data_IF_657646529626
#
_entry.id   IF_657646529626
#
_cell.length_a   1.000
_cell.length_b   1.000
_cell.length_c   1.000
_cell.angle_alpha   90.00
_cell.angle_beta   90.00
_cell.angle_gamma   90.00
#
_symmetry.space_group_name_H-M   'P 1'
#
loop_
_entity.id
_entity.type
_entity.pdbx_description
1 polymer ?
#
# COMPACT_ATOMS: atom_id res chain seq x y z
N UNK A 1 -0.92 7.24 -23.16
CA UNK A 1 -2.04 7.17 -22.07
C UNK A 1 -2.47 8.75 -21.62
N UNK A 2 -3.61 9.33 -21.13
CA UNK A 2 -4.50 10.81 -21.46
C UNK A 2 -4.57 10.52 -19.84
N UNK A 3 -3.92 12.02 -19.41
CA UNK A 3 -4.17 12.44 -17.95
C UNK A 3 -5.74 13.07 -18.14
N UNK A 4 -6.28 12.44 -17.26
CA UNK A 4 -7.51 13.80 -17.25
C UNK A 4 -8.00 14.58 -16.10
N UNK A 5 -9.17 15.28 -16.23
CA UNK A 5 -9.66 16.13 -15.30
C UNK A 5 -10.19 15.09 -13.83
N UNK A 6 -10.56 14.15 -14.27
CA UNK A 6 -11.17 13.11 -12.77
C UNK A 6 -9.98 12.88 -12.52
N UNK A 7 -8.83 12.51 -13.05
CA UNK A 7 -7.35 11.84 -12.47
C UNK A 7 -6.21 13.25 -11.89
N UNK A 8 -6.97 14.37 -12.30
CA UNK A 8 -6.81 15.63 -11.58
C UNK A 8 -7.44 15.66 -10.16
N UNK A 9 -8.74 15.51 -9.91
CA UNK A 9 -9.51 15.71 -9.01
C UNK A 9 -9.03 14.60 -7.81
N UNK A 10 -9.06 13.11 -8.42
CA UNK A 10 -8.49 12.11 -7.53
C UNK A 10 -6.89 12.55 -6.69
N UNK A 11 -6.00 13.05 -7.35
CA UNK A 11 -5.18 13.51 -7.08
C UNK A 11 -5.03 14.92 -5.50
N UNK A 12 -5.91 15.53 -6.21
CA UNK A 12 -6.20 16.37 -5.07
C UNK A 12 -6.87 16.07 -3.91
N UNK A 13 -7.97 14.78 -4.10
CA UNK A 13 -8.33 14.47 -2.81
C UNK A 13 -7.25 13.90 -2.14
N UNK A 14 -6.71 13.21 -2.83
CA UNK A 14 -5.52 12.37 -2.16
C UNK A 14 -4.64 13.37 -1.24
N UNK A 15 -3.91 14.49 -1.66
CA UNK A 15 -3.26 15.29 -0.65
C UNK A 15 -4.20 15.55 0.63
N UNK A 16 -5.84 15.77 0.53
CA UNK A 16 -6.65 15.97 1.30
C UNK A 16 -6.59 15.07 2.80
N UNK A 17 -6.86 13.61 1.87
CA UNK A 17 -6.70 12.49 2.80
C UNK A 17 -5.12 12.18 3.79
N UNK A 18 -3.97 12.42 2.69
CA UNK A 18 -2.86 12.72 3.42
C UNK A 18 -2.35 13.33 4.69
N UNK A 19 -3.38 14.92 4.76
CA UNK A 19 -3.37 15.85 5.36
C UNK A 19 -3.96 15.46 6.65
N UNK A 20 -5.54 14.77 6.45
CA UNK A 20 -6.05 14.58 7.27
C UNK A 20 -5.70 13.57 7.99
N UNK A 21 -5.15 12.37 7.38
CA UNK A 21 -4.46 11.08 8.06
C UNK A 21 -3.31 11.42 9.10
N UNK A 22 -2.40 12.77 8.96
CA UNK A 22 -1.49 13.33 9.99
C UNK A 22 -1.99 13.67 11.32
N UNK A 23 -3.71 14.73 10.69
CA UNK A 23 -3.81 15.22 11.83
C UNK A 23 -4.43 13.95 12.67
N UNK A 24 -4.78 13.19 12.07
CA UNK A 24 -5.79 12.38 12.59
C UNK A 24 -5.05 11.71 13.84
N UNK A 25 -3.68 11.23 13.24
CA UNK A 25 -2.75 10.40 14.26
C UNK A 25 -2.08 11.40 15.28
N UNK A 26 -1.88 12.64 15.09
CA UNK A 26 -1.29 13.53 15.65
C UNK A 26 -2.26 13.64 17.07
N UNK A 27 -3.85 13.64 16.62
CA UNK A 27 -4.63 14.02 17.71
C UNK A 27 -5.09 12.71 18.18
N UNK A 28 -5.05 11.72 18.19
CA UNK A 28 -5.40 10.31 18.32
C UNK A 28 -4.06 9.78 19.60
N UNK A 29 -2.93 10.01 19.23
CA UNK A 29 -1.48 10.06 19.81
C UNK A 29 -1.57 11.13 20.99
N UNK A 30 -1.93 12.68 21.04
CA UNK A 30 -2.52 13.44 22.01
C UNK A 30 -3.53 12.78 23.30
N UNK A 31 -4.56 12.51 22.42
CA UNK A 31 -5.68 11.89 22.95
C UNK A 31 -4.99 10.90 24.04
N UNK A 32 -4.54 9.81 23.44
CA UNK A 32 -3.86 8.89 24.61
C UNK A 32 -2.90 9.26 25.88
N UNK A 33 -2.24 10.11 25.45
CA UNK A 33 -1.55 10.80 26.65
C UNK A 33 -2.58 11.78 27.69
N UNK A 34 -3.39 12.33 26.95
CA UNK A 34 -4.66 12.81 28.51
C UNK A 34 -5.52 11.38 28.65
N UNK A 35 -5.64 10.68 28.30
CA UNK A 35 -6.15 9.27 28.83
C UNK A 35 -5.44 8.63 29.74
N UNK A 36 -4.13 8.82 30.02
CA UNK A 36 -3.29 8.49 30.69
C UNK A 36 -2.35 7.25 30.20
N UNK A 37 -3.27 6.61 29.04
CA UNK A 37 -2.74 5.49 27.80
C UNK A 37 -1.03 5.92 27.45
N UNK A 38 -0.28 6.04 28.04
CA UNK A 38 1.18 6.27 27.84
C UNK A 38 1.74 5.34 26.82
N UNK A 39 1.73 4.14 26.84
CA UNK A 39 2.52 3.00 26.01
C UNK A 39 1.85 3.02 24.43
N UNK A 40 0.28 3.34 24.12
CA UNK A 40 -0.28 3.35 23.23
C UNK A 40 -0.15 4.57 22.34
N UNK A 41 -0.11 5.76 23.10
CA UNK A 41 0.66 6.86 22.33
C UNK A 41 1.93 6.90 22.18
N UNK A 42 2.08 6.53 22.57
CA UNK A 42 3.90 6.52 22.21
C UNK A 42 4.29 5.63 21.16
N UNK A 43 3.42 4.44 20.52
CA UNK A 43 3.55 3.47 19.73
C UNK A 43 2.86 3.59 18.68
N UNK A 44 2.12 4.52 18.66
CA UNK A 44 1.49 5.88 17.74
C UNK A 44 1.73 5.80 17.44
N UNK A 45 2.34 7.19 17.76
CA UNK A 45 3.18 8.20 17.47
C UNK A 45 4.99 7.61 16.77
N UNK A 46 4.98 6.68 17.03
CA UNK A 46 6.56 5.74 16.70
C UNK A 46 6.29 5.52 14.96
N UNK A 47 4.98 4.55 15.12
CA UNK A 47 4.68 4.23 13.90
C UNK A 47 4.22 5.25 12.70
N UNK A 48 3.86 6.67 13.19
CA UNK A 48 3.75 7.87 12.46
C UNK A 48 5.00 8.38 11.94
N UNK A 49 5.98 8.57 12.97
CA UNK A 49 7.39 9.10 12.89
C UNK A 49 8.14 7.81 11.86
N UNK A 50 8.24 6.92 12.24
CA UNK A 50 8.56 5.59 11.28
C UNK A 50 8.34 5.79 9.81
N UNK A 51 6.61 5.76 9.93
CA UNK A 51 6.80 5.73 8.38
C UNK A 51 6.73 6.96 7.91
N UNK A 52 6.56 8.25 8.16
CA UNK A 52 6.65 9.36 7.19
C UNK A 52 8.43 9.38 6.89
N UNK A 53 9.20 9.01 8.06
CA UNK A 53 10.93 9.28 7.84
C UNK A 53 11.05 8.18 6.71
N UNK A 54 10.39 6.92 6.61
CA UNK A 54 11.27 6.00 5.50
C UNK A 54 10.56 6.83 4.15
N UNK A 55 9.30 7.22 4.29
CA UNK A 55 8.49 7.82 3.11
C UNK A 55 9.51 9.13 2.69
N UNK A 56 9.98 10.01 3.59
CA UNK A 56 10.84 11.30 3.13
C UNK A 56 11.88 10.88 2.98
N UNK A 57 13.04 9.82 2.98
CA UNK A 57 13.95 8.93 2.43
C UNK A 57 13.81 8.47 1.05
N UNK A 58 12.79 7.52 0.63
CA UNK A 58 12.50 7.24 -0.85
C UNK A 58 11.88 8.55 -1.37
N UNK A 59 11.12 9.64 -0.94
CA UNK A 59 10.45 10.96 -1.48
C UNK A 59 12.15 11.74 -1.92
N UNK A 60 12.91 11.52 -0.98
CA UNK A 60 14.05 12.43 -1.52
C UNK A 60 14.97 12.17 -2.63
N UNK A 61 15.20 10.86 -1.90
CA UNK A 61 15.83 10.06 -2.87
C UNK A 61 15.77 10.29 -4.64
N UNK A 62 14.44 9.85 -4.49
CA UNK A 62 13.93 9.84 -6.13
C UNK A 62 13.81 11.43 -6.39
N UNK A 63 13.43 12.81 -5.57
CA UNK A 63 13.57 13.76 -5.96
C UNK A 63 15.01 14.35 -6.64
N UNK A 64 16.06 13.75 -6.05
CA UNK A 64 17.36 13.79 -6.01
C UNK A 64 17.42 13.48 -7.50
N UNK A 65 17.43 11.73 -8.10
CA UNK A 65 17.22 11.43 -9.12
C UNK A 65 16.77 12.07 -10.52
N UNK A 66 15.79 12.78 -9.95
CA UNK A 66 14.63 13.44 -11.15
C UNK A 66 15.41 15.11 -11.44
N UNK A 67 15.96 15.66 -10.13
CA UNK A 67 16.92 16.68 -10.25
C UNK A 67 18.11 16.58 -11.44
N UNK A 68 18.88 15.69 -11.14
CA UNK A 68 19.99 14.57 -11.25
C UNK A 68 19.78 14.89 -13.29
N UNK A 69 18.24 14.22 -13.51
CA UNK A 69 17.80 14.42 -14.54
C UNK A 69 17.69 15.30 -15.43
N UNK A 70 17.00 16.34 -15.34
CA UNK A 70 17.09 17.79 -15.50
C UNK A 70 18.24 18.46 -15.38
N UNK A 71 18.95 18.28 -15.10
CA UNK A 71 20.43 19.35 -15.26
C UNK A 71 20.59 19.90 -13.91
N UNK A 72 19.56 19.91 -13.33
CA UNK A 72 19.42 21.13 -11.68
C UNK A 72 20.30 20.73 -10.87
N UNK A 73 21.04 21.55 -10.01
CA UNK A 73 21.37 21.80 -8.86
C UNK A 73 21.06 21.59 -7.45
N UNK A 74 21.05 20.58 -6.48
CA UNK A 74 20.48 19.93 -5.41
C UNK A 74 20.54 21.19 -4.80
N UNK A 75 19.60 21.91 -4.42
CA UNK A 75 19.33 23.03 -3.47
C UNK A 75 19.59 22.52 -2.07
N UNK A 76 20.40 22.99 -0.76
CA UNK A 76 20.43 22.67 0.52
C UNK A 76 18.77 22.62 1.23
N UNK A 77 17.91 23.79 0.95
CA UNK A 77 16.86 24.15 0.84
C UNK A 77 15.31 22.92 1.02
N UNK A 78 15.66 22.17 0.09
CA UNK A 78 15.16 20.86 -0.40
C UNK A 78 15.17 19.64 0.51
N UNK A 79 16.70 19.49 0.86
CA UNK A 79 17.13 18.48 2.01
C UNK A 79 16.16 18.84 3.77
N UNK A 80 16.59 20.11 3.45
CA UNK A 80 16.01 20.76 4.66
C UNK A 80 14.27 20.75 5.24
N UNK A 81 14.05 21.00 3.96
CA UNK A 81 12.42 20.40 3.74
C UNK A 81 11.73 19.16 3.82
N UNK A 82 12.72 18.17 3.35
CA UNK A 82 12.52 16.68 3.77
C UNK A 82 12.53 16.28 4.82
N UNK A 83 13.73 17.00 5.69
CA UNK A 83 13.80 16.63 6.92
C UNK A 83 13.41 17.53 7.82
N UNK A 84 12.26 18.10 7.16
CA UNK A 84 10.84 18.90 8.34
C UNK A 84 9.68 18.04 7.83
N UNK A 85 9.72 17.21 6.93
CA UNK A 85 8.08 16.35 6.57
C UNK A 85 7.47 17.21 5.44
N UNK A 86 8.77 18.49 4.80
CA UNK A 86 7.80 19.39 3.54
C UNK A 86 7.82 18.46 2.50
N UNK A 87 8.61 17.48 2.02
CA UNK A 87 9.32 16.39 1.32
C UNK A 87 8.18 15.98 0.22
N UNK A 88 7.24 15.93 0.83
CA UNK A 88 6.08 14.87 0.29
C UNK A 88 5.13 16.10 -0.55
N UNK A 89 4.68 16.87 0.31
CA UNK A 89 4.01 17.92 -0.34
C UNK A 89 4.56 18.82 -1.31
N UNK A 90 5.83 18.88 -1.57
CA UNK A 90 6.64 19.73 -2.40
C UNK A 90 6.20 18.53 -4.11
N UNK A 91 6.38 17.62 -3.83
CA UNK A 91 6.14 16.21 -4.80
C UNK A 91 4.90 16.17 -5.13
N UNK A 92 3.50 16.61 -4.26
CA UNK A 92 2.41 16.88 -4.40
C UNK A 92 1.84 17.83 -5.15
N UNK A 93 2.62 19.21 -4.70
CA UNK A 93 2.26 20.34 -5.78
C UNK A 93 3.31 20.02 -6.99
N UNK A 94 4.00 19.74 -7.34
CA UNK A 94 5.04 19.39 -8.52
C UNK A 94 3.87 18.92 -9.52
N UNK A 95 3.50 17.59 -9.06
CA UNK A 95 2.17 17.01 -9.56
C UNK A 95 0.72 17.19 -9.57
N UNK A 96 0.63 18.44 -9.57
CA UNK A 96 -0.64 19.05 -9.38
C UNK A 96 -0.27 20.17 -10.27
N UNK A 97 0.74 20.53 -9.99
CA UNK A 97 0.93 21.73 -10.93
C UNK A 97 0.92 21.46 -12.41
N UNK A 98 1.51 20.43 -12.71
CA UNK A 98 1.83 19.68 -13.73
C UNK A 98 0.57 19.12 -14.20
N UNK A 99 -0.32 18.71 -13.60
CA UNK A 99 -1.43 17.97 -13.35
C UNK A 99 -2.51 18.54 -14.16
N UNK A 100 -2.53 19.95 -13.63
CA UNK A 100 -3.49 21.52 -13.69
C UNK A 100 -3.03 21.60 -15.15
N UNK A 101 -2.13 21.67 -15.79
CA UNK A 101 -1.31 22.16 -16.73
C UNK A 101 -2.04 21.34 -18.17
N UNK A 102 -1.99 19.75 -17.61
CA UNK A 102 -2.17 19.05 -18.51
C UNK A 102 -3.28 18.85 -18.51
N UNK A 103 -4.15 18.65 -17.84
CA UNK A 103 -5.89 18.25 -17.71
C UNK A 103 -6.60 19.32 -18.54
N UNK A 104 -6.39 20.71 -17.82
CA UNK A 104 -6.59 22.13 -18.21
C UNK A 104 -6.84 22.38 -19.17
N UNK A 105 -5.21 23.21 -19.77
CA UNK A 105 -4.64 23.84 -20.39
C UNK A 105 -4.16 23.14 -21.49
N UNK A 106 -3.63 21.83 -21.94
CA UNK A 106 -3.20 21.23 -22.49
C UNK A 106 -4.40 20.59 -23.54
N UNK A 107 -5.39 20.25 -22.65
CA UNK A 107 -7.00 19.72 -23.65
C UNK A 107 -7.69 21.01 -24.25
N UNK A 108 -7.43 22.01 -24.31
CA UNK A 108 -8.10 23.29 -24.81
C UNK A 108 -7.05 23.44 -26.55
N UNK A 109 -6.50 23.54 -26.56
CA UNK A 109 -5.63 23.43 -28.18
C UNK A 109 -5.91 21.97 -29.02
N UNK A 110 -6.41 22.11 -29.81
CA UNK A 110 -7.23 20.97 -30.67
C UNK A 110 -6.10 20.72 -32.02
N UNK A 111 -6.86 18.77 -32.15
CA UNK A 111 -6.49 17.65 -32.99
C UNK A 111 -5.22 17.62 -33.70
N UNK A 112 -4.20 17.74 -32.63
CA UNK A 112 -2.69 16.63 -32.68
C UNK A 112 -2.41 16.37 -32.26
N UNK A 113 -2.16 14.98 -32.17
CA UNK A 113 -1.22 14.58 -30.32
C UNK A 113 -0.07 14.18 -31.33
N UNK A 114 0.70 15.68 -31.04
CA UNK A 114 2.50 15.78 -30.83
C UNK A 114 2.90 14.51 -29.99
N UNK A 115 3.99 14.37 -30.30
CA UNK A 115 4.79 13.33 -29.49
C UNK A 115 5.12 13.64 -28.56
N UNK A 116 5.43 15.23 -27.94
CA UNK A 116 5.48 16.41 -26.69
C UNK A 116 4.32 16.12 -25.90
N UNK A 117 3.13 16.19 -26.54
CA UNK A 117 2.38 15.73 -25.39
C UNK A 117 2.04 14.56 -24.91
N UNK A 118 2.13 13.38 -25.42
CA UNK A 118 2.17 12.25 -25.24
C UNK A 118 3.11 11.75 -24.08
N UNK A 119 4.50 12.41 -23.92
CA UNK A 119 5.34 12.60 -23.03
C UNK A 119 5.07 13.41 -21.79
N UNK A 120 4.38 14.43 -21.98
CA UNK A 120 4.21 14.91 -20.56
C UNK A 120 2.98 14.63 -20.04
N UNK A 121 1.90 13.46 -20.58
CA UNK A 121 0.86 12.79 -20.34
C UNK A 121 1.80 11.89 -19.17
N UNK A 122 2.71 11.16 -19.85
CA UNK A 122 3.26 10.12 -19.40
C UNK A 122 3.95 10.76 -18.07
N UNK A 123 4.22 11.69 -18.29
CA UNK A 123 5.45 12.35 -17.13
C UNK A 123 4.45 12.35 -15.61
N UNK A 124 3.13 13.36 -15.69
CA UNK A 124 2.25 13.44 -14.81
C UNK A 124 1.83 12.17 -14.24
N UNK A 125 1.95 10.96 -15.33
CA UNK A 125 0.99 9.40 -14.42
C UNK A 125 2.32 8.78 -13.84
N UNK A 126 3.24 8.89 -14.28
CA UNK A 126 4.52 8.18 -13.38
C UNK A 126 4.48 8.67 -12.04
N UNK A 127 4.52 10.55 -11.97
CA UNK A 127 4.85 11.67 -10.95
C UNK A 127 3.28 11.09 -9.70
N UNK A 128 2.05 10.75 -10.42
CA UNK A 128 1.13 10.28 -9.49
C UNK A 128 1.62 9.03 -9.23
N UNK A 129 1.95 8.40 -10.02
CA UNK A 129 2.58 6.60 -9.59
C UNK A 129 3.68 6.71 -8.38
N UNK A 130 4.67 7.48 -8.45
CA UNK A 130 5.45 7.97 -7.31
C UNK A 130 4.85 8.06 -6.08
N UNK A 131 3.69 8.88 -6.18
CA UNK A 131 3.60 9.27 -4.84
C UNK A 131 2.23 8.57 -4.51
N UNK A 132 1.54 7.84 -5.09
CA UNK A 132 0.94 6.60 -5.17
C UNK A 132 1.62 5.45 -4.53
N UNK A 133 2.54 5.40 -4.57
CA UNK A 133 3.38 4.21 -3.95
C UNK A 133 4.57 4.53 -2.61
N UNK A 134 4.66 6.07 -2.56
CA UNK A 134 4.81 6.48 -1.24
C UNK A 134 3.83 6.51 -0.09
N UNK A 135 2.71 6.77 -0.76
CA UNK A 135 1.20 6.49 0.24
C UNK A 135 1.02 4.89 0.40
N UNK A 136 1.30 4.21 0.00
CA UNK A 136 1.38 2.82 -0.17
C UNK A 136 1.95 2.29 1.05
N UNK A 137 3.74 2.42 1.08
CA UNK A 137 4.70 2.63 2.09
C UNK A 137 4.11 3.12 3.48
N UNK A 138 3.60 4.67 3.38
CA UNK A 138 3.08 4.80 4.23
C UNK A 138 2.00 3.95 5.14
N UNK A 139 1.01 3.91 4.29
CA UNK A 139 -0.16 3.26 4.97
C UNK A 139 0.21 1.62 5.74
N UNK A 140 1.03 0.88 4.68
CA UNK A 140 1.74 -0.31 5.04
C UNK A 140 2.85 0.29 6.43
N UNK A 141 3.37 0.46 6.79
CA UNK A 141 4.84 1.41 7.84
C UNK A 141 4.14 1.88 9.17
N UNK A 142 2.88 2.39 8.51
CA UNK A 142 2.09 2.99 9.77
C UNK A 142 0.69 2.95 10.26
N UNK A 143 0.17 2.37 8.82
CA UNK A 143 -1.50 2.21 8.87
C UNK A 143 -2.03 0.48 9.53
N UNK A 144 -1.15 -0.04 9.22
CA UNK A 144 -1.30 -1.04 9.65
C UNK A 144 -1.12 -1.55 11.03
N UNK A 145 0.16 -1.53 11.06
CA UNK A 145 0.88 -1.42 12.58
C UNK A 145 -0.33 -0.37 13.70
N UNK A 146 -0.56 0.61 13.65
CA UNK A 146 -2.05 1.52 14.29
C UNK A 146 -3.01 0.70 14.12
N UNK A 147 -3.41 0.02 12.90
CA UNK A 147 -4.80 -0.80 13.14
C UNK A 147 -5.14 -2.16 13.74
N UNK A 148 -3.60 -2.53 13.84
CA UNK A 148 -3.57 -3.77 14.72
C UNK A 148 -3.85 -3.54 16.31
N UNK A 149 -2.78 -2.53 16.43
CA UNK A 149 -3.51 -1.42 17.71
C UNK A 149 -4.75 -1.31 18.19
N UNK A 150 -5.41 -0.38 17.52
CA UNK A 150 -6.30 -0.31 17.63
C UNK A 150 -7.82 -1.44 17.76
N UNK A 151 -7.43 -2.17 17.10
CA UNK A 151 -7.88 -3.77 17.20
C UNK A 151 -7.39 -4.24 18.44
N UNK A 152 -7.32 -4.05 18.69
CA UNK A 152 -5.99 -4.77 20.24
C UNK A 152 -6.87 -4.23 21.25
N UNK A 153 -6.93 -2.85 21.33
CA UNK A 153 -7.28 -1.64 22.17
C UNK A 153 -8.94 -2.26 22.36
N UNK A 154 -9.28 -2.55 21.41
CA UNK A 154 -11.05 -2.47 20.97
C UNK A 154 -11.21 -3.77 21.61
N UNK A 155 -10.41 -4.41 21.57
CA UNK A 155 -11.14 -6.37 22.18
C UNK A 155 -10.82 -6.41 23.66
N UNK A 156 -9.36 -5.62 24.14
CA UNK A 156 -9.22 -5.14 25.14
C UNK A 156 -10.46 -4.31 26.53
N UNK A 157 -10.92 -3.57 25.62
CA UNK A 157 -11.86 -2.66 26.78
C UNK A 157 -13.32 -3.64 26.53
N UNK A 158 -13.24 -4.31 26.12
CA UNK A 158 -14.80 -5.18 25.50
C UNK A 158 -16.02 -4.47 25.34
N UNK A 159 -16.03 -2.89 25.22
CA UNK A 159 -17.17 -2.06 25.05
C UNK A 159 -17.41 -1.80 23.61
N UNK A 160 -17.92 -2.29 23.03
CA UNK A 160 -18.16 -2.08 21.55
C UNK A 160 -18.72 -0.65 21.17
N UNK A 161 -17.77 0.80 21.35
CA UNK A 161 -18.55 2.15 21.06
C UNK A 161 -18.67 1.89 19.30
N UNK A 162 -20.01 2.03 18.82
CA UNK A 162 -20.29 2.10 17.32
C UNK A 162 -19.24 3.44 16.48
N UNK A 163 -18.57 4.26 17.29
CA UNK A 163 -17.88 5.23 16.26
C UNK A 163 -16.14 4.05 16.92
N UNK A 164 -15.55 3.18 17.27
CA UNK A 164 -14.61 2.51 17.65
C UNK A 164 -14.35 1.35 16.36
N UNK A 165 -15.89 0.86 16.42
CA UNK A 165 -16.26 0.02 14.84
C UNK A 165 -16.28 0.56 13.68
N UNK A 166 -16.55 1.66 13.63
CA UNK A 166 -16.58 2.41 12.57
C UNK A 166 -15.47 2.87 12.31
N UNK A 167 -14.28 3.43 13.36
CA UNK A 167 -12.90 3.84 12.92
C UNK A 167 -11.72 2.54 12.33
N UNK A 168 -12.43 1.24 12.85
CA UNK A 168 -11.67 0.44 12.63
C UNK A 168 -11.70 -0.32 11.16
N UNK A 169 -13.09 -0.08 10.43
CA UNK A 169 -13.52 -0.50 9.46
C UNK A 169 -13.28 0.24 8.57
N UNK A 170 -13.36 2.17 8.78
CA UNK A 170 -12.57 3.07 7.89
C UNK A 170 -11.18 2.74 8.07
N UNK A 171 -10.43 2.60 8.96
CA UNK A 171 -9.18 2.34 8.23
C UNK A 171 -8.76 0.79 7.95
N UNK A 172 -9.51 -0.13 8.20
CA UNK A 172 -9.41 -1.05 6.82
C UNK A 172 -9.37 -0.93 5.24
N UNK A 173 -10.56 -0.27 5.14
CA UNK A 173 -10.92 0.49 3.80
C UNK A 173 -9.92 1.29 3.22
N UNK A 174 -9.23 2.13 3.90
CA UNK A 174 -8.58 3.35 3.43
C UNK A 174 -6.64 2.41 3.44
N UNK A 175 -6.37 1.11 3.93
CA UNK A 175 -5.43 0.45 3.89
C UNK A 175 -5.63 -0.46 2.11
N UNK A 176 -6.81 -0.46 2.47
CA UNK A 176 -7.05 -1.77 1.11
C UNK A 176 -7.22 -0.70 -0.21
N UNK A 177 -7.69 0.64 0.40
CA UNK A 177 -7.59 1.49 -0.87
C UNK A 177 -6.38 1.66 -1.21
N UNK A 178 -6.01 2.22 -0.62
CA UNK A 178 -4.30 2.67 -1.04
C UNK A 178 -3.39 1.64 -1.99
N UNK A 179 -3.69 0.29 -1.49
CA UNK A 179 -3.37 -0.23 -2.27
C UNK A 179 -4.01 -1.05 -4.06
N UNK A 180 -5.57 -0.47 -3.82
CA UNK A 180 -5.66 -0.37 -5.12
C UNK A 180 -5.55 0.83 -6.18
N UNK A 181 -5.21 1.86 -5.50
CA UNK A 181 -5.03 3.19 -6.11
C UNK A 181 -4.13 2.90 -6.71
N UNK A 182 -2.18 2.18 -5.57
CA UNK A 182 -1.52 1.81 -6.71
C UNK A 182 -1.60 0.89 -7.27
N UNK A 183 -2.25 -0.22 -7.49
CA UNK A 183 -2.07 -1.14 -8.89
C UNK A 183 -2.92 -0.43 -9.95
N UNK A 184 -3.89 0.81 -9.79
CA UNK A 184 -4.46 1.60 -10.74
C UNK A 184 -3.09 2.47 -11.43
N UNK A 185 -2.15 3.08 -10.50
CA UNK A 185 -1.44 3.94 -11.08
C UNK A 185 -0.44 2.99 -11.43
N UNK A 186 -0.13 1.98 -11.24
CA UNK A 186 1.01 1.26 -12.06
C UNK A 186 0.69 0.40 -13.18
N UNK A 187 -0.32 0.00 -13.26
CA UNK A 187 -1.09 0.17 -14.77
C UNK A 187 -0.45 0.91 -15.50
N UNK A 188 -1.45 2.02 -15.18
CA UNK A 188 -1.27 3.51 -15.98
C UNK A 188 -0.18 3.99 -16.38
N UNK A 189 1.32 3.60 -15.53
CA UNK A 189 2.22 4.07 -15.68
C UNK A 189 2.78 3.28 -17.25
N UNK A 190 2.49 2.06 -17.14
CA UNK A 190 2.99 1.14 -17.99
C UNK A 190 2.35 0.86 -18.81
N UNK A 191 3.19 0.95 -20.46
CA UNK A 191 2.64 1.01 -21.57
C UNK A 191 1.83 0.29 -22.26
N UNK A 192 2.69 -1.34 -21.36
CA UNK A 192 2.43 -2.69 -21.99
C UNK A 192 1.66 -3.74 -20.89
N UNK A 193 0.64 -2.27 -20.21
CA UNK A 193 0.12 -3.71 -19.16
C UNK A 193 -1.51 -2.82 -19.47
N UNK A 194 -2.54 -4.04 -19.47
CA UNK A 194 -3.53 -3.89 -19.57
C UNK A 194 -4.40 -2.66 -18.19
N UNK A 195 -5.06 -2.15 -18.32
CA UNK A 195 -5.55 -0.89 -17.65
C UNK A 195 -6.92 -1.99 -16.62
N UNK A 196 -6.70 -1.98 -15.57
CA UNK A 196 -8.69 -1.74 -14.70
C UNK A 196 -9.66 -0.92 -14.96
N UNK A 197 -10.03 -1.40 -16.18
CA UNK A 197 -11.32 -0.99 -16.85
C UNK A 197 -12.50 -1.33 -16.14
N UNK A 198 -13.90 -0.75 -15.68
CA UNK A 198 -14.78 -0.64 -14.98
C UNK A 198 -14.78 -0.78 -13.44
N UNK A 199 -15.75 -0.96 -13.01
CA UNK A 199 -15.78 -0.77 -11.93
C UNK A 199 -15.80 -2.13 -10.85
N UNK A 200 -16.68 -2.61 -11.61
CA UNK A 200 -16.11 -3.99 -11.02
C UNK A 200 -15.35 -4.77 -10.93
N UNK A 201 -13.83 -4.69 -11.47
CA UNK A 201 -12.71 -5.03 -11.33
C UNK A 201 -12.09 -4.50 -10.09
N UNK A 202 -12.17 -3.54 -9.86
CA UNK A 202 -11.86 -2.30 -8.80
C UNK A 202 -12.62 -2.72 -7.50
N UNK A 203 -13.86 -3.16 -7.57
CA UNK A 203 -14.71 -3.12 -6.35
C UNK A 203 -14.16 -4.72 -6.16
N UNK A 204 -14.25 -5.49 -6.67
CA UNK A 204 -13.42 -6.92 -6.40
C UNK A 204 -12.26 -6.97 -6.19
N UNK A 205 -11.16 -6.44 -6.52
CA UNK A 205 -9.39 -6.23 -6.05
C UNK A 205 -9.66 -5.70 -4.98
N UNK A 206 -10.62 -4.56 -4.52
CA UNK A 206 -11.00 -3.79 -3.45
C UNK A 206 -11.41 -4.92 -1.77
N UNK A 207 -12.27 -5.15 -2.55
CA UNK A 207 -13.22 -6.31 -1.45
C UNK A 207 -12.15 -7.43 -1.02
N UNK A 208 -11.34 -8.10 -2.43
CA UNK A 208 -10.19 -9.33 -2.49
C UNK A 208 -9.02 -8.46 -0.94
N UNK A 209 -8.33 -7.17 -1.29
CA UNK A 209 -7.91 -6.79 -0.10
C UNK A 209 -8.66 -5.84 1.05
N UNK A 210 -9.64 -6.04 0.98
CA UNK A 210 -10.28 -5.43 2.55
C UNK A 210 -10.28 -6.63 3.49
N UNK A 211 -11.02 -8.09 2.81
CA UNK A 211 -11.32 -9.34 3.35
C UNK A 211 -10.33 -9.99 3.98
N UNK A 212 -9.22 -10.06 2.99
CA UNK A 212 -7.90 -10.65 3.57
C UNK A 212 -6.83 -10.16 4.82
N UNK A 213 -6.99 -8.40 4.73
CA UNK A 213 -6.47 -7.48 5.66
C UNK A 213 -6.94 -8.15 6.87
N UNK A 214 -8.34 -8.20 7.06
CA UNK A 214 -9.44 -7.82 8.16
C UNK A 214 -9.00 -9.17 8.54
N UNK A 215 -9.26 -10.26 8.07
CA UNK A 215 -8.73 -12.14 8.69
C UNK A 215 -7.38 -11.96 9.22
N UNK A 216 -6.55 -11.63 8.55
CA UNK A 216 -5.26 -11.91 9.17
C UNK A 216 -5.24 -10.61 10.55
N UNK A 217 -5.68 -9.31 10.37
CA UNK A 217 -5.46 -8.29 11.86
C UNK A 217 -5.87 -9.17 12.92
N UNK A 218 -7.34 -9.71 12.55
CA UNK A 218 -7.85 -10.34 13.57
C UNK A 218 -7.47 -11.75 14.03
N UNK A 219 -6.83 -12.08 12.73
CA UNK A 219 -6.07 -13.35 13.84
C UNK A 219 -4.57 -13.31 14.47
N UNK A 220 -4.12 -12.07 13.73
CA UNK A 220 -2.78 -11.38 14.52
C UNK A 220 -2.98 -11.21 16.20
N UNK A 221 -4.16 -9.96 15.97
CA UNK A 221 -4.39 -9.68 17.47
C UNK A 221 -4.86 -10.96 18.25
N UNK A 222 -5.42 -12.06 17.60
CA UNK A 222 -5.98 -12.89 18.98
C UNK A 222 -4.61 -13.52 19.53
N UNK A 223 -3.45 -13.93 18.68
CA UNK A 223 -2.60 -14.67 18.78
C UNK A 223 -1.85 -13.72 19.89
N UNK A 224 -2.11 -12.03 19.64
CA UNK A 224 -1.25 -10.94 20.73
C UNK A 224 -2.14 -11.15 22.19
N UNK A 225 -3.22 -11.53 22.09
CA UNK A 225 -3.92 -11.68 23.30
C UNK A 225 -3.95 -12.93 23.88
N UNK A 226 -3.56 -14.35 23.47
CA UNK A 226 -2.62 -15.47 23.85
C UNK A 226 -1.38 -14.86 24.62
N UNK A 227 -0.50 -14.29 23.89
CA UNK A 227 0.67 -13.99 24.84
C UNK A 227 1.40 -13.06 23.53
N UNK A 228 1.55 -11.95 23.81
CA UNK A 228 2.46 -10.50 23.12
C UNK A 228 4.01 -11.31 22.89
N UNK A 229 4.40 -11.82 23.63
CA UNK A 229 6.12 -12.58 23.11
C UNK A 229 5.57 -13.39 21.75
N UNK A 230 5.01 -14.27 21.67
CA UNK A 230 4.81 -15.32 20.86
C UNK A 230 4.27 -14.32 20.08
N UNK A 231 3.34 -13.32 19.74
CA UNK A 231 2.75 -12.43 18.65
C UNK A 231 3.54 -11.90 18.00
N UNK A 232 4.60 -11.05 18.75
CA UNK A 232 5.84 -10.26 18.31
C UNK A 232 6.58 -11.14 17.78
N UNK A 233 6.94 -12.40 18.19
CA UNK A 233 8.19 -13.08 17.53
C UNK A 233 7.56 -13.98 16.33
N UNK A 234 6.40 -14.48 16.11
CA UNK A 234 5.46 -14.50 15.05
C UNK A 234 5.80 -13.13 14.01
N UNK A 235 5.16 -12.53 14.19
CA UNK A 235 5.62 -11.20 13.22
C UNK A 235 6.93 -10.86 13.05
N UNK A 236 7.83 -11.06 13.60
CA UNK A 236 9.02 -10.83 13.40
C UNK A 236 9.47 -11.98 12.25
N UNK A 237 9.24 -13.14 12.66
CA UNK A 237 9.67 -14.13 11.78
C UNK A 237 9.40 -14.18 10.52
N UNK A 238 7.93 -14.05 10.44
CA UNK A 238 7.43 -13.53 8.98
C UNK A 238 8.12 -12.39 8.08
N UNK A 239 8.37 -11.54 9.22
CA UNK A 239 9.29 -10.62 8.46
C UNK A 239 10.09 -10.91 8.32
N UNK A 240 11.10 -11.65 8.54
CA UNK A 240 12.14 -12.04 8.09
C UNK A 240 12.39 -13.03 7.08
N UNK A 241 11.14 -13.76 6.94
CA UNK A 241 10.99 -14.83 5.70
C UNK A 241 10.43 -13.54 4.16
N UNK A 242 10.04 -12.68 4.97
CA UNK A 242 9.71 -11.57 3.74
C UNK A 242 10.67 -10.54 3.43
N UNK A 243 11.61 -10.83 4.39
CA UNK A 243 12.81 -10.12 3.66
C UNK A 243 14.11 -10.92 3.47
N UNK A 244 14.10 -12.58 3.17
CA UNK A 244 14.93 -13.16 2.45
C UNK A 244 14.09 -13.37 1.12
N UNK A 245 12.77 -13.39 1.64
CA UNK A 245 11.76 -13.72 -0.11
C UNK A 245 12.11 -12.27 -0.93
N UNK A 246 12.39 -11.25 -0.26
CA UNK A 246 12.77 -9.93 -1.20
C UNK A 246 14.41 -9.94 -1.16
N UNK A 247 15.22 -10.26 -0.83
CA UNK A 247 16.48 -10.46 -1.16
C UNK A 247 16.72 -11.53 -2.28
N UNK A 248 15.71 -12.63 -2.31
CA UNK A 248 16.29 -13.58 -3.54
C UNK A 248 15.66 -13.36 -4.75
N UNK A 249 14.11 -12.11 -4.98
CA UNK A 249 13.63 -11.59 -6.20
C UNK A 249 14.65 -10.59 -6.43
N UNK A 250 15.87 -10.36 -5.97
CA UNK A 250 17.38 -9.63 -6.67
C UNK A 250 15.89 -8.61 -7.32
N UNK A 251 15.49 -7.34 -6.57
CA UNK A 251 15.08 -6.39 -7.19
C UNK A 251 15.76 -5.22 -7.41
N UNK A 252 15.38 -4.51 -8.36
CA UNK A 252 16.55 -3.26 -8.81
C UNK A 252 15.61 -2.15 -9.45
N UNK A 253 14.66 -1.34 -8.53
CA UNK A 253 13.87 -0.73 -7.98
C UNK A 253 14.25 0.60 -7.79
N UNK A 254 15.73 1.16 -7.17
CA UNK A 254 16.32 2.16 -6.95
C UNK A 254 17.60 1.99 -7.62
N UNK A 255 18.28 3.38 -8.13
CA UNK A 255 19.63 3.56 -8.28
C UNK A 255 20.64 3.18 -7.40
N UNK A 256 20.26 3.58 -6.02
CA UNK A 256 21.79 3.37 -4.85
C UNK A 256 21.08 1.97 -4.45
N UNK A 257 22.54 1.42 -4.13
CA UNK A 257 22.56 0.47 -3.10
C UNK A 257 21.58 0.53 -2.18
N UNK A 258 22.10 1.66 -1.63
CA UNK A 258 21.64 1.56 0.28
C UNK A 258 19.68 1.38 -0.30
N UNK A 259 19.31 2.66 -0.76
CA UNK A 259 17.73 2.16 -0.99
C UNK A 259 17.18 1.42 -2.01
N UNK A 260 18.14 0.57 -2.59
CA UNK A 260 16.97 -0.82 -2.90
C UNK A 260 17.33 -1.63 -1.41
N UNK A 261 18.17 -1.42 -0.80
CA UNK A 261 18.40 -2.31 0.67
C UNK A 261 17.16 -2.26 1.31
N UNK A 262 17.05 -0.61 1.81
CA UNK A 262 15.86 0.09 2.45
C UNK A 262 14.56 -0.49 1.47
N UNK A 263 14.30 -0.91 0.09
CA UNK A 263 13.29 -1.08 -0.21
C UNK A 263 12.89 -2.29 -0.07
N UNK A 264 14.06 -2.88 -0.15
CA UNK A 264 13.91 -4.75 0.19
C UNK A 264 13.14 -4.97 1.82
N UNK A 265 13.97 -4.19 2.35
CA UNK A 265 13.08 -4.20 4.03
C UNK A 265 12.31 -3.88 3.74
N UNK A 266 11.38 -2.69 3.59
CA UNK A 266 9.97 -2.27 3.51
C UNK A 266 9.43 -3.14 2.73
N UNK A 267 9.44 -3.72 2.20
CA UNK A 267 8.38 -4.86 1.39
C UNK A 267 8.58 -5.93 1.94
N UNK A 268 9.73 -6.43 2.42
CA UNK A 268 9.64 -7.31 3.42
C UNK A 268 8.64 -7.33 4.64
N UNK A 269 8.36 -6.07 5.54
CA UNK A 269 7.50 -5.77 5.57
C UNK A 269 5.94 -5.47 5.60
N UNK A 270 5.78 -5.43 4.18
CA UNK A 270 4.68 -5.50 3.43
C UNK A 270 4.12 -6.75 3.44
N UNK A 271 4.88 -7.72 3.07
CA UNK A 271 4.02 -9.23 3.02
C UNK A 271 3.82 -9.37 4.26
N UNK A 272 4.18 -9.23 5.46
CA UNK A 272 3.57 -9.69 6.57
C UNK A 272 2.42 -9.66 6.89
N UNK A 273 1.64 -8.19 6.07
CA UNK A 273 0.23 -7.94 5.99
C UNK A 273 -0.26 -7.88 4.36
N UNK A 274 0.39 -7.88 3.26
CA UNK A 274 -0.32 -8.65 2.22
C UNK A 274 0.73 -8.84 1.67
N UNK A 275 0.33 -9.34 -0.03
CA UNK A 275 0.91 -10.07 -1.17
C UNK A 275 1.34 -9.21 -1.65
N UNK A 276 2.58 -8.19 -1.86
CA UNK A 276 3.06 -7.41 -2.43
C UNK A 276 3.60 -8.40 -3.69
N UNK A 277 3.64 -8.43 -5.15
CA UNK A 277 4.16 -8.07 -6.06
C UNK A 277 5.42 -7.63 -5.86
N UNK A 278 6.75 -8.34 -5.86
CA UNK A 278 8.01 -7.44 -5.55
C UNK A 278 8.94 -7.46 -6.89
N UNK A 279 8.10 -8.81 -8.15
CA UNK A 279 9.31 -8.91 -9.21
C UNK A 279 7.91 -8.47 -11.30
N UNK A 280 6.71 -8.33 -10.40
CA UNK A 280 5.89 -8.45 -11.35
C UNK A 280 5.41 -9.61 -12.99
N UNK A 281 6.57 -10.50 -12.55
CA UNK A 281 6.72 -11.51 -13.88
C UNK A 281 6.13 -12.79 -12.88
N UNK A 282 5.90 -13.98 -13.58
CA UNK A 282 5.19 -14.93 -13.16
C UNK A 282 4.50 -15.25 -11.67
N UNK A 283 3.57 -14.07 -11.38
CA UNK A 283 3.10 -14.02 -10.20
C UNK A 283 1.85 -15.23 -9.44
N UNK A 284 1.78 -16.06 -10.27
CA UNK A 284 0.53 -17.19 -9.94
C UNK A 284 1.10 -18.37 -9.18
N UNK A 285 2.14 -18.59 -9.27
CA UNK A 285 2.38 -19.87 -7.85
C UNK A 285 2.87 -19.15 -7.19
N UNK A 286 3.84 -17.73 -6.75
CA UNK A 286 4.41 -17.78 -5.51
C UNK A 286 2.93 -16.78 -5.01
N UNK A 287 2.21 -16.64 -5.28
CA UNK A 287 1.23 -15.45 -4.70
C UNK A 287 0.22 -16.97 -4.42
N UNK A 288 -0.02 -17.83 -4.87
CA UNK A 288 -0.36 -19.59 -4.63
C UNK A 288 0.16 -19.96 -3.24
N UNK A 289 1.53 -19.96 -3.27
CA UNK A 289 2.07 -20.63 -2.35
C UNK A 289 1.85 -19.36 -0.66
N UNK A 290 1.79 -18.06 -0.72
CA UNK A 290 2.08 -16.98 0.07
C UNK A 290 0.44 -17.32 0.64
N UNK A 291 -0.80 -17.24 0.04
CA UNK A 291 -1.88 -17.60 0.46
C UNK A 291 -2.68 -18.46 1.15
N UNK A 292 -1.96 -19.69 0.58
CA UNK A 292 -2.07 -21.25 1.08
C UNK A 292 -1.19 -20.94 2.50
N UNK A 293 -0.06 -21.03 2.66
CA UNK A 293 0.40 -20.57 4.06
C UNK A 293 -0.29 -19.57 5.23
N UNK A 294 -0.46 -18.78 3.91
CA UNK A 294 -1.24 -17.67 5.11
C UNK A 294 -2.40 -18.32 6.16
N UNK A 295 -3.34 -18.79 5.30
CA UNK A 295 -4.77 -19.80 5.26
C UNK A 295 -4.30 -20.37 6.15
N UNK A 296 -3.48 -21.68 6.01
CA UNK A 296 -2.86 -22.18 7.54
C UNK A 296 -2.14 -22.18 8.23
N UNK A 297 -1.71 -20.71 8.50
CA UNK A 297 -1.60 -19.75 9.53
C UNK A 297 -3.02 -18.96 10.46
N UNK A 298 -3.66 -18.84 9.71
CA UNK A 298 -4.58 -18.33 10.22
C UNK A 298 -5.39 -19.38 10.53
N UNK A 299 -5.81 -20.30 9.86
CA UNK A 299 -6.68 -21.57 10.84
C UNK A 299 -5.65 -22.41 12.26
N UNK A 300 -4.63 -21.96 11.87
CA UNK A 300 -3.84 -23.12 12.92
C UNK A 300 -4.01 -22.03 14.07
N UNK A 301 -3.79 -20.40 14.28
CA UNK A 301 -3.82 -19.29 15.22
C UNK A 301 -5.36 -19.57 15.96
N UNK A 302 -7.00 -19.65 14.67
CA UNK A 302 -7.44 -19.90 15.34
C UNK A 302 -8.14 -21.25 15.86
N UNK A 303 -7.49 -22.46 15.44
CA UNK A 303 -7.62 -23.68 16.12
C UNK A 303 -6.84 -23.85 17.40
N UNK A 304 -5.83 -22.91 17.61
CA UNK A 304 -4.96 -23.13 19.13
C UNK A 304 -6.04 -22.30 19.78
N UNK A 305 -6.48 -21.25 19.67
CA UNK A 305 -7.14 -20.12 20.28
C UNK A 305 -8.20 -20.55 21.06
N UNK A 306 -9.18 -21.89 19.73
CA UNK A 306 -10.51 -22.85 20.48
C UNK A 306 -10.02 -23.89 21.19
N UNK A 307 -8.81 -24.05 21.16
CA UNK A 307 -8.71 -25.77 22.18
C UNK A 307 -8.35 -24.87 23.19
N UNK A 308 -7.71 -23.88 23.29
CA UNK A 308 -7.06 -23.28 24.70
C UNK A 308 -7.94 -22.29 24.98
N UNK A 309 -9.08 -21.76 24.99
CA UNK A 309 -9.72 -20.67 25.61
C UNK A 309 -9.60 -20.25 26.05
N UNK A 310 -9.16 -18.67 26.24
CA UNK A 310 -8.51 -17.98 27.22
C UNK A 310 -9.74 -17.59 28.23
N UNK A 311 -9.34 -17.56 29.82
CA UNK A 311 -10.51 -17.14 30.67
C UNK A 311 -10.91 -15.51 30.37
N UNK A 312 -10.17 -14.49 29.58
CA UNK A 312 -10.80 -13.16 29.98
C UNK A 312 -11.72 -13.32 28.60
N UNK A 313 -11.97 -14.06 27.46
CA UNK A 313 -12.78 -13.73 26.77
C UNK A 313 -14.01 -14.45 27.05
N UNK A 314 -14.92 -13.59 27.56
CA UNK A 314 -16.88 -14.21 27.63
C UNK A 314 -16.95 -14.46 26.26
N UNK A 315 -17.37 -15.75 26.28
CA UNK A 315 -18.67 -16.11 25.78
C UNK A 315 -18.83 -15.58 24.13
N UNK A 316 -19.94 -14.33 24.77
CA UNK A 316 -20.41 -13.61 23.56
C UNK A 316 -19.80 -12.82 22.49
N UNK A 317 -18.36 -12.84 23.20
CA UNK A 317 -17.26 -11.80 22.17
C UNK A 317 -16.58 -12.70 21.57
N UNK A 318 -16.68 -14.01 21.93
CA UNK A 318 -15.62 -14.73 21.18
C UNK A 318 -15.91 -15.26 20.17
N UNK A 319 -17.41 -15.71 20.34
CA UNK A 319 -17.98 -16.16 18.43
C UNK A 319 -18.44 -15.85 17.60
N UNK A 320 -18.54 -14.34 18.10
CA UNK A 320 -18.95 -13.41 16.99
C UNK A 320 -17.09 -12.65 15.82
N UNK A 321 -16.88 -12.84 16.98
CA UNK A 321 -14.78 -12.59 16.80
C UNK A 321 -14.72 -13.50 15.55
N UNK A 322 -14.89 -14.94 16.30
CA UNK A 322 -14.43 -15.66 15.47
C UNK A 322 -15.45 -15.86 14.53
N UNK A 323 -16.16 -15.46 13.78
CA UNK A 323 -17.41 -16.04 12.78
C UNK A 323 -16.81 -14.85 11.81
N UNK A 324 -16.78 -13.48 12.14
CA UNK A 324 -16.14 -12.67 11.61
C UNK A 324 -14.85 -12.92 10.93
N UNK A 325 -13.59 -13.88 11.65
CA UNK A 325 -12.85 -14.31 10.98
C UNK A 325 -13.06 -15.21 10.24
N UNK A 326 -13.38 -16.26 10.47
CA UNK A 326 -13.97 -16.89 8.95
C UNK A 326 -14.78 -16.76 8.00
N UNK A 327 -15.77 -15.71 8.46
CA UNK A 327 -16.63 -15.19 7.06
C UNK A 327 -15.39 -14.29 6.34
N UNK A 328 -14.66 -13.46 6.93
CA UNK A 328 -13.91 -12.46 6.23
C UNK A 328 -12.76 -13.45 5.50
N UNK A 329 -12.01 -14.24 6.26
CA UNK A 329 -11.05 -15.14 5.60
C UNK A 329 -11.97 -16.05 4.07
N UNK A 330 -12.85 -16.64 3.93
CA UNK A 330 -13.98 -17.11 2.93
C UNK A 330 -14.35 -16.32 2.47
N UNK A 331 -14.65 -14.70 2.50
CA UNK A 331 -14.83 -13.95 1.56
C UNK A 331 -13.35 -12.79 0.70
N UNK A 332 -12.77 -13.34 1.87
CA UNK A 332 -11.17 -12.89 0.78
C UNK A 332 -10.62 -13.75 -0.05
N UNK A 333 -11.11 -15.18 0.21
CA UNK A 333 -10.36 -15.81 -0.77
C UNK A 333 -11.44 -16.00 -2.45
N UNK A 334 -12.62 -16.01 -1.88
CA UNK A 334 -13.76 -16.13 -3.03
C UNK A 334 -13.33 -14.43 -3.79
N UNK A 335 -13.36 -13.53 -3.38
CA UNK A 335 -13.16 -12.65 -4.09
C UNK A 335 -11.56 -12.47 -4.54
N UNK A 336 -10.75 -13.24 -4.04
CA UNK A 336 -9.30 -13.52 -4.48
C UNK A 336 -9.64 -14.15 -5.99
N UNK A 337 -10.12 -15.81 -6.03
CA UNK A 337 -10.55 -16.73 -7.19
C UNK A 337 -11.09 -15.83 -8.06
N UNK A 338 -12.74 -14.76 -7.54
CA UNK A 338 -13.13 -14.16 -9.09
C UNK A 338 -12.39 -13.17 -9.51
N UNK A 339 -11.94 -12.37 -9.05
CA UNK A 339 -10.25 -11.05 -9.84
C UNK A 339 -9.72 -12.17 -10.24
N UNK A 340 -8.97 -12.87 -9.87
CA UNK A 340 -7.88 -13.87 -10.60
C UNK A 340 -8.51 -14.05 -11.87
N UNK A 341 -9.90 -14.95 -11.80
CA UNK A 341 -10.27 -15.88 -12.11
C UNK A 341 -11.32 -14.92 -13.58
N UNK A 342 -11.85 -13.96 -13.07
CA UNK A 342 -12.91 -13.33 -13.65
C UNK A 342 -12.46 -11.72 -14.54
N UNK A 343 -12.20 -11.27 -13.63
CA UNK A 343 -11.43 -9.59 -13.84
C UNK A 343 -9.92 -9.13 -14.09
N UNK A 344 -8.78 -10.15 -13.71
CA UNK A 344 -7.71 -10.22 -14.23
C UNK A 344 -7.24 -9.57 -15.74
N UNK A 345 -6.79 -8.35 -15.89
CA UNK A 345 -6.53 -8.17 -17.04
C UNK A 345 -5.64 -9.12 -18.07
N UNK A 346 -4.63 -9.75 -17.48
CA UNK A 346 -3.88 -10.46 -18.49
C UNK A 346 -4.19 -11.54 -18.44
N UNK A 347 -5.92 -12.02 -18.41
CA UNK A 347 -6.35 -13.21 -18.63
C UNK A 347 -6.77 -13.20 -20.05
N UNK A 348 -7.17 -12.18 -20.94
CA UNK A 348 -7.45 -11.76 -21.90
C UNK A 348 -6.17 -11.94 -23.29
N UNK A 349 -5.32 -12.55 -23.23
CA UNK A 349 -3.75 -12.21 -24.00
C UNK A 349 -2.90 -12.69 -23.96
N UNK A 350 -2.73 -14.58 -23.64
CA UNK A 350 -1.84 -15.58 -23.10
C UNK A 350 -1.80 -15.91 -25.52
N UNK A 351 -1.91 -15.42 -26.06
CA UNK A 351 -1.68 -15.41 -27.14
C UNK A 351 -1.76 -14.14 -27.75
N UNK A 352 -0.68 -13.74 -28.42
CA UNK A 352 0.05 -13.21 -29.10
C UNK A 352 1.89 -12.48 -29.30
N UNK A 353 2.61 -13.85 -29.67
CA UNK A 353 3.83 -13.49 -30.40
C UNK A 353 3.53 -12.83 -31.65
N UNK A 354 4.08 -11.54 -31.57
CA UNK A 354 4.80 -10.76 -32.61
C UNK A 354 5.57 -10.28 -32.35
N UNK A 355 6.85 -10.50 -33.18
CA UNK A 355 8.09 -10.01 -33.16
C UNK A 355 7.67 -8.44 -34.32
N UNK A 356 8.20 -7.06 -34.09
CA UNK A 356 8.55 -6.35 -35.23
C UNK A 356 8.91 -5.22 -34.47
N UNK A 357 9.98 -4.54 -34.21
CA UNK A 357 10.88 -3.10 -35.07
C UNK A 357 10.07 -1.84 -34.76
N UNK A 358 10.58 -1.02 -33.58
CA UNK A 358 10.73 0.69 -33.74
C UNK A 358 10.67 0.99 -31.99
N UNK A 359 12.53 1.68 -32.09
CA UNK A 359 13.56 2.18 -31.81
C UNK A 359 12.57 3.34 -30.81
N UNK A 360 11.71 2.91 -29.97
CA UNK A 360 11.32 3.71 -28.95
C UNK A 360 12.24 4.68 -27.93
N UNK A 361 12.41 5.62 -28.17
CA UNK A 361 13.26 6.84 -27.01
C UNK A 361 12.95 6.45 -26.02
N UNK A 362 13.57 5.63 -25.06
CA UNK A 362 13.50 4.92 -24.20
C UNK A 362 13.83 5.25 -22.91
N UNK A 363 12.84 6.46 -22.18
CA UNK A 363 12.70 7.19 -20.71
C UNK A 363 12.21 5.98 -19.60
N UNK A 364 13.37 5.91 -18.60
CA UNK A 364 13.66 4.96 -17.66
C UNK A 364 12.55 5.24 -16.46
N UNK A 365 11.29 4.79 -16.40
CA UNK A 365 10.21 4.91 -15.54
C UNK A 365 10.55 3.85 -14.59
N UNK A 366 10.46 4.36 -13.20
CA UNK A 366 11.04 3.28 -12.21
C UNK A 366 10.65 2.70 -11.58
N UNK A 367 9.03 2.39 -11.88
CA UNK A 367 8.28 1.43 -12.23
C UNK A 367 8.46 0.31 -13.16
N UNK A 368 9.36 0.43 -13.91
CA UNK A 368 9.51 -0.14 -15.54
C UNK A 368 10.44 -1.61 -14.58
N UNK A 369 11.10 -1.56 -13.66
CA UNK A 369 11.74 -2.32 -13.00
C UNK A 369 10.95 -3.46 -12.55
N UNK A 370 9.56 -3.46 -11.79
CA UNK A 370 8.80 -3.94 -11.42
C UNK A 370 8.46 -5.31 -12.88
N UNK A 371 9.20 -5.06 -13.79
CA UNK A 371 8.28 -5.47 -15.42
C UNK A 371 9.20 -5.87 -16.26
N UNK A 372 10.36 -6.02 -15.88
CA UNK A 372 11.56 -6.36 -16.92
C UNK A 372 12.56 -7.48 -16.62
N UNK A 373 12.86 -8.29 -17.24
CA UNK A 373 12.60 -9.35 -18.31
C UNK A 373 11.94 -10.29 -18.17
#
# INVERSE_FOLDING_TARGET
MKYTKCNFMMSVLGIIIYVADLIVDIWVSVRFFHEGQYIFGILTLSFMLFGTLVVQCFSYSWFKADLKKAGQEIQHCFLLLHCLQGGVFTRYWFALKKGYHVAFKCSSKTNSFTEEQIDQHKEVIDRVTDLSMLRLFETYLEGCPQLLLQLYIFLEHGQANFSQYAAIMLSCCAISWSTVDFQIALRKSLPDKNLLNGFCPKATYLFYKLFTLLSWMLSVVLLLFVNVKVGLFMLLLLWIVGLIWAFKEQTQFCNSKSMEFLYRIVVGFILVFTFFNIKGHNTKCPMSFYYVVRVLTTLGILIGFWVYPLSIFNSDYFVPISITLVLSLLLGIIFLIIYYGAFHPNRSEETKYDETDGRYVQRDCRMKYFLME
#
